data_IF_396458589590
#
_entry.id   IF_396458589590
#
_cell.length_a   1.000
_cell.length_b   1.000
_cell.length_c   1.000
_cell.angle_alpha   90.00
_cell.angle_beta   90.00
_cell.angle_gamma   90.00
#
_symmetry.space_group_name_H-M   'P 1'
#
loop_
_entity.id
_entity.type
_entity.pdbx_description
1 polymer ?
#
# COMPACT_ATOMS: atom_id res chain seq x y z
N UNK A 1 12.46 -10.30 -20.43
CA UNK A 1 12.28 -10.88 -19.47
C UNK A 1 12.42 -9.87 -18.25
N UNK A 2 11.39 -9.37 -17.43
CA UNK A 2 11.05 -8.09 -16.64
C UNK A 2 11.69 -8.62 -15.34
N UNK A 3 13.07 -8.80 -14.50
CA UNK A 3 14.07 -9.11 -13.25
C UNK A 3 12.86 -8.50 -12.33
N UNK A 4 11.85 -9.39 -11.69
CA UNK A 4 11.60 -9.07 -10.19
C UNK A 4 12.82 -9.02 -9.26
N UNK A 5 12.73 -7.80 -8.98
CA UNK A 5 13.99 -7.08 -7.73
C UNK A 5 13.22 -8.33 -6.70
N UNK A 6 14.00 -9.39 -6.21
CA UNK A 6 13.71 -10.25 -5.27
C UNK A 6 14.74 -9.97 -4.04
N UNK A 7 14.85 -8.67 -3.28
CA UNK A 7 15.92 -8.21 -2.51
C UNK A 7 14.85 -8.96 -0.82
N UNK A 8 14.82 -10.24 -0.90
CA UNK A 8 13.78 -10.75 0.34
C UNK A 8 14.78 -10.40 1.88
N UNK A 9 14.49 -9.50 2.14
CA UNK A 9 13.82 -9.55 3.39
C UNK A 9 12.16 -9.54 3.21
N UNK A 10 11.71 -10.87 3.61
CA UNK A 10 10.39 -10.76 3.35
C UNK A 10 9.57 -10.15 4.30
N UNK A 11 8.54 -9.16 3.91
CA UNK A 11 7.90 -8.26 4.88
C UNK A 11 7.07 -9.53 5.50
N UNK A 12 6.61 -8.95 6.97
CA UNK A 12 5.47 -9.82 7.69
C UNK A 12 3.83 -9.89 6.96
N UNK A 13 4.06 -9.40 5.97
CA UNK A 13 2.53 -9.08 5.42
C UNK A 13 2.34 -9.23 3.45
N UNK A 14 3.78 -10.24 3.20
CA UNK A 14 3.90 -10.75 1.68
C UNK A 14 2.93 -11.77 1.51
N UNK A 15 2.38 -12.54 2.04
CA UNK A 15 1.10 -13.44 1.86
C UNK A 15 0.40 -13.14 1.89
N UNK A 16 -0.55 -12.06 2.45
CA UNK A 16 -1.32 -11.22 2.51
C UNK A 16 -1.12 -10.39 1.11
N UNK A 17 -0.03 -9.51 0.76
CA UNK A 17 -0.21 -8.14 -0.35
C UNK A 17 -0.07 -9.54 -1.51
N UNK A 18 0.44 -10.49 -1.65
CA UNK A 18 0.34 -11.66 -2.42
C UNK A 18 -1.08 -11.94 -2.82
N UNK A 19 -1.73 -12.45 -1.73
CA UNK A 19 -2.83 -13.03 -1.46
C UNK A 19 -3.96 -11.82 -2.24
N UNK A 20 -4.04 -10.66 -2.01
CA UNK A 20 -4.99 -9.42 -2.57
C UNK A 20 -4.25 -9.50 -4.24
N UNK A 21 -3.32 -9.38 -4.48
CA UNK A 21 -2.60 -8.77 -5.96
C UNK A 21 -2.95 -10.11 -6.77
N UNK A 22 -3.05 -11.35 -6.35
CA UNK A 22 -4.13 -12.58 -7.65
C UNK A 22 -5.16 -12.54 -7.39
N UNK A 23 -6.21 -12.18 -6.34
CA UNK A 23 -7.79 -12.25 -6.37
C UNK A 23 -7.90 -11.35 -7.01
N UNK A 24 -7.41 -9.88 -6.82
CA UNK A 24 -7.80 -8.86 -7.52
C UNK A 24 -7.33 -8.57 -8.72
N UNK A 25 -6.96 -9.77 -9.67
CA UNK A 25 -6.01 -9.67 -10.92
C UNK A 25 -5.21 -8.67 -11.10
N UNK A 26 -5.03 -7.82 -9.53
CA UNK A 26 -3.67 -6.53 -10.36
C UNK A 26 -2.24 -6.94 -10.67
N UNK A 27 -2.01 -5.89 -11.59
CA UNK A 27 -0.73 -5.81 -11.71
C UNK A 27 0.34 -5.49 -10.70
N UNK A 28 -0.14 -4.86 -9.67
CA UNK A 28 0.62 -4.53 -8.40
C UNK A 28 -0.34 -4.71 -7.13
N UNK A 29 -0.13 -4.90 -5.78
CA UNK A 29 -0.28 -4.56 -4.71
C UNK A 29 0.41 -3.74 -3.61
N UNK A 30 -0.34 -3.19 -2.76
CA UNK A 30 -0.01 -2.63 -1.73
C UNK A 30 -0.74 -2.90 -0.37
N UNK A 31 -0.46 -2.71 0.58
CA UNK A 31 -1.13 -3.40 1.70
C UNK A 31 -0.49 -3.17 2.88
N UNK A 32 -1.36 -2.48 4.00
CA UNK A 32 -1.02 -1.50 4.74
C UNK A 32 -1.71 -1.89 6.08
N UNK A 33 -0.91 -2.47 7.27
CA UNK A 33 -1.81 -2.62 8.33
C UNK A 33 -1.46 -1.65 9.53
N UNK A 34 -2.87 -1.93 10.29
CA UNK A 34 -2.77 -0.96 11.56
C UNK A 34 -3.59 -1.51 12.71
N UNK A 35 -2.67 -1.69 13.78
CA UNK A 35 -3.08 -1.92 14.55
C UNK A 35 -3.95 -4.11 14.81
N UNK A 36 -3.02 -4.73 13.33
CA UNK A 36 -3.16 -6.12 13.47
C UNK A 36 -2.67 -6.98 14.42
N UNK A 37 -3.23 -8.42 14.62
CA UNK A 37 -3.10 -8.59 15.68
C UNK A 37 -1.21 -9.30 15.82
N UNK A 38 -0.64 -9.33 14.88
CA UNK A 38 0.75 -9.68 14.81
C UNK A 38 1.49 -7.88 14.72
N UNK A 39 1.06 -7.09 14.16
CA UNK A 39 1.57 -5.32 14.85
C UNK A 39 1.05 -4.63 12.96
N UNK A 40 2.06 -3.58 13.48
CA UNK A 40 1.53 -2.45 12.42
C UNK A 40 3.04 -2.39 11.04
N UNK A 41 2.44 -2.29 10.24
CA UNK A 41 3.75 -2.55 8.83
C UNK A 41 2.99 -2.44 7.36
N UNK A 42 3.89 -2.28 6.53
CA UNK A 42 3.58 -2.69 5.45
C UNK A 42 3.76 -4.02 4.39
N UNK A 43 3.31 -4.20 3.46
CA UNK A 43 3.68 -5.13 2.39
C UNK A 43 3.25 -4.71 0.75
N UNK A 44 4.55 -4.26 -0.03
CA UNK A 44 4.16 -4.03 -1.65
C UNK A 44 4.62 -5.14 -2.51
N UNK A 45 4.24 -5.36 -3.58
CA UNK A 45 4.40 -5.85 -4.48
C UNK A 45 4.03 -5.32 -5.94
N UNK A 46 5.17 -4.72 -6.51
CA UNK A 46 4.85 -4.25 -8.13
C UNK A 46 6.06 -4.24 -8.81
N UNK A 47 5.94 -3.32 -10.10
CA UNK A 47 7.00 -3.26 -11.14
C UNK A 47 8.34 -2.35 -10.46
N UNK A 48 9.45 -2.52 -10.59
CA UNK A 48 10.17 -1.36 -10.51
C UNK A 48 9.95 0.12 -10.97
N UNK A 49 9.23 -0.10 -11.90
CA UNK A 49 8.25 1.51 -12.84
C UNK A 49 7.59 1.86 -11.29
N UNK A 50 6.74 1.13 -10.93
CA UNK A 50 5.68 1.38 -9.99
C UNK A 50 5.89 1.59 -8.94
N UNK A 51 7.28 0.96 -8.23
CA UNK A 51 7.94 0.93 -7.00
C UNK A 51 8.12 2.48 -6.64
N UNK A 52 9.40 3.00 -7.94
CA UNK A 52 9.52 4.34 -8.10
C UNK A 52 8.42 5.30 -8.09
N UNK A 53 6.93 5.02 -8.35
CA UNK A 53 5.87 6.55 -8.29
C UNK A 53 5.24 6.42 -7.02
N UNK A 54 5.23 4.73 -6.38
CA UNK A 54 4.56 4.49 -4.72
C UNK A 54 4.45 5.42 -3.97
N UNK A 55 5.67 6.31 -3.37
CA UNK A 55 5.87 7.11 -2.79
C UNK A 55 5.28 8.46 -3.00
N UNK A 56 5.28 8.66 -4.27
CA UNK A 56 4.13 10.28 -4.83
C UNK A 56 2.99 9.71 -4.56
N UNK A 57 2.25 8.76 -4.94
CA UNK A 57 0.79 8.52 -5.07
C UNK A 57 0.60 8.26 -3.61
N UNK A 58 1.01 7.78 -2.86
CA UNK A 58 0.60 8.04 -1.74
C UNK A 58 0.99 8.66 -0.55
N UNK A 59 1.44 9.98 -1.10
CA UNK A 59 2.03 11.39 -0.89
C UNK A 59 0.44 12.23 -0.92
N UNK A 60 0.18 12.13 -1.98
CA UNK A 60 -0.86 12.38 -3.58
C UNK A 60 -2.47 11.85 -2.38
N UNK A 61 -2.27 10.87 -2.12
CA UNK A 61 -3.71 10.01 -1.40
C UNK A 61 -3.78 10.60 0.00
N UNK A 62 -2.81 10.70 0.78
CA UNK A 62 -2.30 11.25 1.90
C UNK A 62 -3.49 12.44 2.29
N UNK A 63 -3.06 13.33 1.45
CA UNK A 63 -3.27 15.14 0.97
C UNK A 63 -4.73 15.24 0.63
N UNK A 64 -5.52 14.15 0.05
CA UNK A 64 -7.04 13.70 0.00
C UNK A 64 -7.41 13.06 1.11
N UNK A 65 -7.18 12.62 1.63
CA UNK A 65 -7.42 12.10 3.11
C UNK A 65 -7.77 12.80 3.87
N UNK A 66 -6.18 13.85 4.28
CA UNK A 66 -6.18 14.86 4.95
C UNK A 66 -7.37 15.67 4.51
N UNK A 67 -7.83 16.11 3.29
CA UNK A 67 -8.84 17.30 3.11
C UNK A 67 -10.49 16.75 3.48
N UNK A 68 -10.86 15.77 2.78
CA UNK A 68 -11.43 14.87 3.00
C UNK A 68 -12.18 14.84 4.26
N UNK A 69 -11.06 14.23 5.81
CA UNK A 69 -11.32 14.50 7.05
C UNK A 69 -11.61 15.83 7.49
N UNK A 70 -10.99 16.45 7.19
CA UNK A 70 -11.01 18.16 7.60
C UNK A 70 -11.89 18.44 6.86
N UNK A 71 -12.65 18.13 5.89
CA UNK A 71 -14.36 18.62 5.59
C UNK A 71 -15.59 18.08 6.51
N UNK A 72 -15.07 16.98 6.53
CA UNK A 72 -16.39 15.93 7.23
C UNK A 72 -16.28 16.53 8.98
N UNK A 73 -15.26 16.87 9.66
CA UNK A 73 -14.86 17.32 10.71
C UNK A 73 -15.53 19.28 10.72
N UNK A 74 -15.45 19.46 9.90
CA UNK A 74 -16.23 20.60 9.62
C UNK A 74 -17.81 20.77 9.78
N UNK A 75 -18.18 19.93 9.23
CA UNK A 75 -20.03 19.40 9.02
C UNK A 75 -20.22 19.38 10.48
N UNK A 76 -19.63 18.85 11.01
CA UNK A 76 -20.01 17.93 12.20
C UNK A 76 -20.06 19.06 14.08
N UNK A 77 -19.64 20.39 13.67
CA UNK A 77 -19.71 21.66 14.51
C UNK A 77 -20.32 22.54 13.62
#
# INVERSE_FOLDING_TARGET
MSQTLNTQKSSKYDDLCTYVREKSKARGAFVMVMDGEKGHGFAVQASSEDLERLPGMLRNLAAQVESRIRTELRTLN
#
